data_IF_735243445047
#
_entry.id   IF_735243445047
#
_cell.length_a   1.000
_cell.length_b   1.000
_cell.length_c   1.000
_cell.angle_alpha   90.00
_cell.angle_beta   90.00
_cell.angle_gamma   90.00
#
_symmetry.space_group_name_H-M   'P 1'
#
loop_
_entity.id
_entity.type
_entity.pdbx_description
1 polymer ?
#
# COMPACT_ATOMS: atom_id res chain seq x y z
N UNK A 1 -9.01 10.63 -2.17
CA UNK A 1 -9.27 10.40 -3.61
C UNK A 1 -9.97 9.26 -3.89
N UNK A 2 -11.04 9.83 -5.08
CA UNK A 2 -12.09 9.50 -5.14
C UNK A 2 -12.59 8.20 -6.31
N UNK A 3 -11.61 7.73 -7.10
CA UNK A 3 -10.93 7.05 -8.39
C UNK A 3 -11.15 5.69 -7.96
N UNK A 4 -12.46 5.00 -8.50
CA UNK A 4 -12.94 3.25 -8.02
C UNK A 4 -11.12 2.53 -8.56
N UNK A 5 -11.31 3.00 -9.48
CA UNK A 5 -10.51 1.69 -9.77
C UNK A 5 -8.33 1.99 -9.32
N UNK A 6 -8.57 2.98 -8.33
CA UNK A 6 -7.53 3.26 -7.43
C UNK A 6 -7.33 2.31 -6.50
N UNK A 7 -6.86 0.98 -6.02
CA UNK A 7 -6.57 0.35 -5.10
C UNK A 7 -5.27 1.11 -3.62
N UNK A 8 -4.19 1.50 -4.56
CA UNK A 8 -3.41 1.76 -3.37
C UNK A 8 -3.20 2.89 -3.41
N UNK A 9 -2.32 3.52 -2.26
CA UNK A 9 -1.93 5.01 -1.90
C UNK A 9 -0.48 4.83 -0.87
N UNK A 10 0.48 5.07 -1.49
CA UNK A 10 1.89 5.52 -0.95
C UNK A 10 1.82 6.91 -0.98
N UNK A 11 2.41 7.26 0.20
CA UNK A 11 2.53 8.73 0.53
C UNK A 11 4.34 8.70 1.03
N UNK A 12 4.86 10.15 1.04
CA UNK A 12 6.33 10.44 1.50
C UNK A 12 5.57 11.96 2.00
N UNK A 13 6.72 12.46 2.79
CA UNK A 13 6.55 13.67 3.85
C UNK A 13 8.13 14.27 4.11
N UNK A 14 8.76 15.17 2.93
CA UNK A 14 9.94 15.83 3.11
C UNK A 14 9.79 17.65 3.71
N UNK A 15 10.99 17.59 4.38
CA UNK A 15 11.13 19.10 4.91
C UNK A 15 12.30 19.38 4.78
N UNK A 16 12.12 20.81 4.45
CA UNK A 16 13.62 21.72 3.96
C UNK A 16 13.58 22.39 5.20
N UNK A 17 14.37 22.28 6.26
CA UNK A 17 15.01 23.49 7.37
C UNK A 17 15.63 24.44 6.73
N UNK A 18 15.89 24.75 5.81
CA UNK A 18 16.45 25.63 5.28
C UNK A 18 15.50 26.77 4.90
N UNK A 19 14.17 26.50 4.03
CA UNK A 19 13.09 26.83 4.05
C UNK A 19 11.86 27.28 4.77
N UNK A 20 12.10 26.38 5.95
CA UNK A 20 11.17 26.32 6.93
C UNK A 20 9.83 25.29 6.10
N UNK A 21 9.98 24.63 4.99
CA UNK A 21 8.70 24.05 4.31
C UNK A 21 8.42 22.85 4.05
N UNK A 22 7.48 21.73 3.95
CA UNK A 22 7.44 20.87 3.88
C UNK A 22 6.90 20.23 2.57
N UNK A 23 7.14 19.56 1.96
CA UNK A 23 6.04 18.53 0.85
C UNK A 23 5.61 16.92 1.37
N UNK A 24 4.13 16.61 1.21
CA UNK A 24 3.69 15.88 1.18
C UNK A 24 3.45 15.17 -0.11
N UNK A 25 3.95 14.29 -0.61
CA UNK A 25 3.46 13.77 -2.41
C UNK A 25 2.62 12.21 -1.55
N UNK A 26 1.66 12.32 -2.42
CA UNK A 26 1.12 10.78 -2.24
C UNK A 26 1.16 10.58 -4.13
N UNK A 27 1.71 8.94 -3.95
CA UNK A 27 1.34 8.27 -5.43
C UNK A 27 -0.22 7.12 -5.16
N UNK A 28 -1.30 7.40 -6.00
CA UNK A 28 -1.94 6.39 -6.38
C UNK A 28 -2.02 5.43 -7.08
N UNK A 29 -2.29 4.34 -7.12
CA UNK A 29 -2.24 2.74 -8.15
C UNK A 29 -3.31 2.44 -8.23
N UNK A 30 -3.78 2.08 -9.04
CA UNK A 30 -3.21 2.28 -10.34
C UNK A 30 -4.26 3.48 -10.88
N UNK A 31 -3.10 4.54 -11.98
CA UNK A 31 -3.55 6.08 -11.55
C UNK A 31 -5.06 6.57 -11.86
N UNK A 32 -5.45 7.28 -12.19
CA UNK A 32 -6.95 7.89 -11.96
C UNK A 32 -6.63 9.25 -12.61
N UNK A 33 -8.06 10.20 -12.62
CA UNK A 33 -8.04 11.42 -13.48
C UNK A 33 -7.89 11.16 -14.87
N UNK A 34 -8.41 10.46 -15.43
CA UNK A 34 -7.51 10.02 -17.11
C UNK A 34 -8.74 10.69 -18.06
N UNK A 35 -8.42 11.50 -18.63
CA UNK A 35 -9.82 12.00 -19.58
C UNK A 35 -10.54 11.43 -20.12
N UNK A 36 -11.73 11.58 -20.72
CA UNK A 36 -12.94 11.20 -20.72
C UNK A 36 -13.09 9.57 -20.08
N UNK A 37 -12.66 8.99 -19.17
CA UNK A 37 -12.73 7.73 -18.13
C UNK A 37 -13.45 8.21 -17.24
N UNK A 38 -14.53 7.60 -16.83
CA UNK A 38 -15.64 7.76 -15.62
C UNK A 38 -14.72 7.59 -14.19
N UNK A 39 -15.07 8.52 -13.41
CA UNK A 39 -14.01 8.38 -11.94
C UNK A 39 -14.49 6.93 -11.28
N UNK A 40 -16.35 6.48 -11.23
CA UNK A 40 -16.63 5.33 -10.54
C UNK A 40 -17.94 5.25 -11.32
N UNK A 41 -18.20 4.07 -11.39
CA UNK A 41 -19.72 3.67 -12.26
C UNK A 41 -20.79 3.72 -11.15
N UNK A 42 -21.89 4.75 -11.59
CA UNK A 42 -23.00 4.78 -10.82
C UNK A 42 -23.95 3.66 -10.73
N UNK A 43 -24.38 3.30 -9.15
CA UNK A 43 -25.25 2.03 -8.88
C UNK A 43 -24.89 2.22 -7.38
N UNK A 44 -26.14 1.10 -7.01
CA UNK A 44 -26.03 0.62 -5.75
C UNK A 44 -24.43 0.07 -5.07
N UNK A 45 -24.08 0.56 -3.76
CA UNK A 45 -22.46 0.90 -3.37
C UNK A 45 -22.39 -0.60 -3.56
N UNK A 46 -20.64 -1.19 -3.70
CA UNK A 46 -20.37 -1.92 -3.17
C UNK A 46 -21.12 -3.37 -4.24
N UNK A 47 -21.94 -3.38 -4.91
CA UNK A 47 -22.61 -4.15 -5.60
C UNK A 47 -21.68 -4.59 -6.89
N UNK A 48 -20.88 -4.34 -7.46
CA UNK A 48 -19.94 -4.46 -8.43
C UNK A 48 -18.74 -5.14 -7.99
N UNK A 49 -18.17 -5.18 -7.08
CA UNK A 49 -16.99 -5.07 -6.95
C UNK A 49 -15.76 -5.86 -7.77
N UNK A 50 -14.95 -5.53 -8.29
CA UNK A 50 -13.92 -6.29 -9.10
C UNK A 50 -13.10 -7.84 -8.08
N UNK A 51 -12.86 -8.86 -9.36
CA UNK A 51 -12.65 -9.92 -9.20
C UNK A 51 -11.66 -10.26 -7.91
N UNK A 52 -12.03 -10.55 -6.95
CA UNK A 52 -11.00 -10.93 -5.41
C UNK A 52 -10.62 -9.99 -5.04
N UNK A 53 -12.15 -9.17 -4.41
CA UNK A 53 -12.78 -8.32 -3.90
C UNK A 53 -14.02 -8.75 -3.72
N UNK A 54 -14.64 -7.76 -2.24
CA UNK A 54 -16.04 -8.28 -1.84
C UNK A 54 -16.23 -7.47 -1.13
N UNK A 55 -17.49 -7.16 -1.04
CA UNK A 55 -18.26 -5.61 0.24
C UNK A 55 -17.60 -5.52 1.19
N UNK A 56 -16.40 -4.62 1.80
CA UNK A 56 -15.85 -4.66 3.21
C UNK A 56 -16.89 -4.50 4.10
N UNK A 57 -16.46 -5.42 5.30
CA UNK A 57 -17.12 -5.37 5.84
C UNK A 57 -17.05 -4.26 7.43
N UNK A 58 -16.25 -2.99 6.97
CA UNK A 58 -16.20 -2.44 7.73
C UNK A 58 -16.33 -0.64 7.35
N UNK A 59 -16.35 -0.79 5.97
CA UNK A 59 -16.63 0.40 4.83
C UNK A 59 -17.94 -0.20 3.87
N UNK A 60 -19.15 -0.36 4.29
CA UNK A 60 -19.87 -0.97 3.65
C UNK A 60 -20.31 -0.34 2.41
N UNK A 61 -20.10 0.42 1.78
CA UNK A 61 -19.98 1.35 0.58
C UNK A 61 -18.86 1.43 -0.50
N UNK A 62 -17.96 0.54 0.09
CA UNK A 62 -16.53 0.12 -0.84
C UNK A 62 -16.09 -1.64 -0.64
N UNK A 63 -15.42 -1.75 -1.74
CA UNK A 63 -15.00 -2.91 -1.55
C UNK A 63 -13.42 -3.16 -1.16
N UNK A 64 -13.55 -3.83 -0.43
CA UNK A 64 -12.07 -4.41 0.19
C UNK A 64 -11.39 -5.64 -0.13
N UNK A 65 -10.55 -6.16 0.15
CA UNK A 65 -10.13 -7.52 -0.04
C UNK A 65 -10.47 -8.73 0.70
N UNK A 66 -10.59 -9.67 0.39
CA UNK A 66 -10.91 -10.88 1.34
C UNK A 66 -9.44 -11.14 1.93
N UNK A 67 -9.66 -10.58 3.53
CA UNK A 67 -8.13 -10.15 4.12
C UNK A 67 -8.40 -12.18 4.75
N UNK A 68 -7.63 -12.56 4.53
CA UNK A 68 -7.43 -14.70 5.11
C UNK A 68 -7.12 -14.43 6.68
N UNK A 69 -8.02 -14.80 7.84
CA UNK A 69 -7.69 -14.40 8.84
C UNK A 69 -6.60 -14.52 9.69
N UNK A 70 -5.65 -14.60 8.39
CA UNK A 70 -4.35 -14.74 9.37
C UNK A 70 -3.81 -13.10 9.37
N UNK A 71 -4.48 -12.55 8.51
CA UNK A 71 -4.02 -10.87 8.64
C UNK A 71 -5.03 -9.95 9.77
N UNK A 72 -5.48 -11.02 10.11
CA UNK A 72 -6.41 -10.37 11.65
C UNK A 72 -5.48 -10.44 12.61
N UNK A 73 -4.22 -11.20 12.57
CA UNK A 73 -3.56 -11.39 13.51
C UNK A 73 -2.83 -9.98 14.14
N UNK A 74 -2.75 -9.59 15.25
CA UNK A 74 -2.39 -8.26 15.17
C UNK A 74 -1.11 -7.98 15.61
N UNK A 75 -0.46 -6.81 14.45
CA UNK A 75 0.93 -6.47 14.54
C UNK A 75 2.00 -6.98 15.46
N UNK A 76 1.45 -7.42 16.72
CA UNK A 76 2.28 -7.93 17.75
C UNK A 76 2.68 -9.47 17.60
N UNK A 77 2.39 -10.02 16.32
CA UNK A 77 3.03 -11.45 16.02
C UNK A 77 3.93 -10.93 15.26
N UNK A 78 4.07 -9.60 14.21
CA UNK A 78 5.33 -9.45 13.51
C UNK A 78 6.65 -9.31 14.59
N UNK A 79 6.64 -8.22 15.70
CA UNK A 79 7.29 -8.09 16.63
C UNK A 79 8.05 -9.71 17.21
N UNK A 80 7.70 -10.50 17.02
CA UNK A 80 8.11 -11.58 17.41
C UNK A 80 9.19 -12.32 16.44
N UNK A 81 8.85 -11.71 15.08
CA UNK A 81 10.37 -11.96 14.43
C UNK A 81 11.56 -10.94 14.20
N UNK A 82 12.78 -11.43 14.98
CA UNK A 82 13.91 -10.61 15.33
C UNK A 82 14.30 -9.74 13.90
N UNK A 83 13.96 -8.06 13.99
CA UNK A 83 14.22 -7.88 12.67
C UNK A 83 16.10 -7.76 13.38
N UNK A 84 16.65 -8.10 13.72
CA UNK A 84 18.09 -8.34 14.18
C UNK A 84 18.62 -9.32 12.75
N UNK A 85 17.68 -10.26 12.71
CA UNK A 85 18.16 -11.42 11.67
C UNK A 85 18.13 -10.79 10.12
N UNK A 86 16.97 -9.79 10.39
CA UNK A 86 16.67 -9.51 8.64
C UNK A 86 17.95 -8.65 8.37
N UNK A 87 18.36 -7.91 9.43
CA UNK A 87 18.97 -6.64 9.12
C UNK A 87 20.92 -7.61 8.50
N UNK A 88 20.75 -8.23 9.53
CA UNK A 88 22.25 -9.30 9.01
C UNK A 88 22.29 -9.92 7.71
N UNK A 89 21.15 -11.06 7.66
CA UNK A 89 20.99 -11.56 6.52
C UNK A 89 21.24 -10.66 5.34
N UNK A 90 20.45 -9.16 4.84
CA UNK A 90 20.92 -8.51 4.39
C UNK A 90 21.94 -7.92 4.45
N UNK A 91 22.70 -7.85 5.16
CA UNK A 91 24.26 -7.27 5.03
C UNK A 91 25.14 -8.60 4.78
N UNK A 92 24.54 -9.36 5.29
CA UNK A 92 25.90 -10.70 4.56
C UNK A 92 25.28 -11.16 3.59
N UNK A 93 23.89 -11.09 2.76
CA UNK A 93 23.66 -11.22 1.35
C UNK A 93 24.69 -10.36 0.19
N UNK A 94 24.24 -8.84 0.98
CA UNK A 94 25.19 -7.07 0.18
C UNK A 94 26.56 -7.89 -0.04
N UNK A 95 27.25 -8.00 1.32
CA UNK A 95 28.44 -7.93 1.31
C UNK A 95 28.93 -9.79 0.46
N UNK A 96 28.44 -10.69 0.54
CA UNK A 96 28.66 -11.74 -0.41
C UNK A 96 28.94 -11.03 -2.23
N UNK A 97 28.10 -10.20 -2.21
CA UNK A 97 27.54 -9.76 -3.70
C UNK A 97 28.38 -8.83 -3.99
N UNK A 98 29.21 -8.17 -3.12
CA UNK A 98 30.23 -6.97 -3.30
C UNK A 98 31.10 -8.12 -3.51
N UNK A 99 31.77 -9.10 -2.85
CA UNK A 99 33.52 -9.95 -3.09
C UNK A 99 32.92 -10.77 -4.10
N UNK A 100 31.85 -10.76 -4.81
CA UNK A 100 31.38 -11.69 -6.25
C UNK A 100 31.57 -10.76 -7.41
N UNK A 101 31.31 -9.41 -7.14
CA UNK A 101 31.87 -8.53 -8.01
C UNK A 101 32.99 -7.81 -8.24
N UNK A 102 34.23 -8.31 -7.05
CA UNK A 102 35.35 -7.93 -7.43
C UNK A 102 36.01 -9.23 -7.27
#
# INVERSE_FOLDING_TARGET
MIWANTTNVGCAKAHSTTQNRSILVCNYGPPGNIYGEKIFERGEPASKCPDGSVRSMYYDSLCGTVLPLELIRPRSAYNGVSKSIYHSLMTIICAQLLYLIC
#
